data_IF_434269128330
#
_entry.id   IF_434269128330
#
_cell.length_a   1.000
_cell.length_b   1.000
_cell.length_c   1.000
_cell.angle_alpha   90.00
_cell.angle_beta   90.00
_cell.angle_gamma   90.00
#
_symmetry.space_group_name_H-M   'P 1'
#
loop_
_entity.id
_entity.type
_entity.pdbx_description
1 polymer ?
2 non-polymer ?
3 non-polymer ?
4 water ?
#
# COMPACT_ATOMS: atom_id res chain seq x y z
C UNK A 1 -29.17 -13.99 -32.40
N UNK A 2 -27.85 -13.85 -32.28
CA UNK A 2 -27.27 -13.27 -31.07
C UNK A 2 -27.57 -11.78 -31.00
N UNK A 3 -27.94 -11.33 -29.82
CA UNK A 3 -28.27 -9.93 -29.59
C UNK A 3 -26.98 -9.13 -29.56
N UNK A 4 -26.80 -8.24 -30.52
CA UNK A 4 -25.53 -7.49 -30.61
C UNK A 4 -25.40 -6.37 -29.57
N UNK A 5 -26.51 -5.93 -29.00
CA UNK A 5 -26.39 -4.97 -27.91
C UNK A 5 -25.77 -5.68 -26.70
N UNK A 6 -26.14 -6.92 -26.45
CA UNK A 6 -25.54 -7.68 -25.36
C UNK A 6 -24.12 -8.12 -25.69
N UNK A 7 -23.85 -8.41 -26.96
CA UNK A 7 -22.48 -8.75 -27.38
C UNK A 7 -21.54 -7.56 -27.18
N UNK A 8 -22.03 -6.36 -27.49
CA UNK A 8 -21.25 -5.15 -27.28
C UNK A 8 -21.00 -4.89 -25.79
N UNK A 9 -22.00 -5.19 -24.96
CA UNK A 9 -21.85 -5.02 -23.52
C UNK A 9 -20.77 -5.95 -23.01
N UNK A 10 -20.81 -7.19 -23.50
CA UNK A 10 -19.86 -8.21 -23.10
C UNK A 10 -18.44 -7.83 -23.47
N UNK A 11 -18.25 -7.33 -24.70
CA UNK A 11 -16.92 -6.92 -25.13
C UNK A 11 -16.41 -5.75 -24.29
N UNK A 12 -17.31 -4.85 -23.94
CA UNK A 12 -16.96 -3.70 -23.12
C UNK A 12 -16.52 -4.16 -21.73
N UNK A 13 -17.28 -5.09 -21.14
CA UNK A 13 -16.95 -5.62 -19.82
C UNK A 13 -15.54 -6.21 -19.82
N UNK A 14 -15.27 -7.04 -20.83
CA UNK A 14 -14.00 -7.76 -20.93
C UNK A 14 -12.83 -6.81 -21.15
N UNK A 15 -13.03 -5.78 -21.98
CA UNK A 15 -12.01 -4.76 -22.19
C UNK A 15 -11.60 -4.08 -20.88
N UNK A 16 -12.56 -3.86 -19.99
CA UNK A 16 -12.25 -3.25 -18.71
C UNK A 16 -11.62 -4.25 -17.76
N UNK A 17 -12.18 -5.46 -17.72
CA UNK A 17 -11.69 -6.50 -16.83
C UNK A 17 -10.25 -6.91 -17.12
N UNK A 18 -9.88 -6.99 -18.40
CA UNK A 18 -8.57 -7.53 -18.78
C UNK A 18 -7.47 -6.50 -19.00
N UNK A 19 -7.83 -5.22 -19.02
CA UNK A 19 -6.86 -4.16 -19.32
C UNK A 19 -5.58 -4.19 -18.47
N UNK A 20 -5.68 -4.50 -17.16
CA UNK A 20 -4.46 -4.52 -16.34
C UNK A 20 -3.41 -5.57 -16.74
N UNK A 21 -3.76 -6.52 -17.60
CA UNK A 21 -2.81 -7.53 -18.03
C UNK A 21 -1.88 -7.01 -19.13
N UNK A 22 -2.22 -5.87 -19.72
CA UNK A 22 -1.43 -5.30 -20.81
C UNK A 22 -0.02 -4.81 -20.39
N UNK A 23 0.90 -4.89 -21.35
CA UNK A 23 2.19 -4.24 -21.21
C UNK A 23 1.97 -2.74 -21.00
N UNK A 24 2.65 -2.18 -20.01
CA UNK A 24 2.54 -0.77 -19.60
C UNK A 24 1.25 -0.44 -18.84
N UNK A 25 0.45 -1.45 -18.50
CA UNK A 25 -0.71 -1.24 -17.62
C UNK A 25 -0.25 -1.30 -16.18
N UNK A 26 -0.73 -0.38 -15.35
CA UNK A 26 -0.27 -0.34 -13.98
C UNK A 26 -0.84 -1.42 -13.07
N UNK A 27 0.00 -1.93 -12.18
CA UNK A 27 -0.48 -2.55 -10.95
C UNK A 27 -0.79 -1.42 -9.99
N UNK A 28 -1.73 -1.65 -9.07
CA UNK A 28 -2.19 -0.60 -8.15
C UNK A 28 -2.00 -1.02 -6.71
N UNK A 29 -1.51 -0.08 -5.89
CA UNK A 29 -1.34 -0.29 -4.45
C UNK A 29 -2.00 0.87 -3.69
N UNK A 30 -2.93 0.56 -2.81
CA UNK A 30 -3.45 1.53 -1.86
C UNK A 30 -3.20 1.04 -0.45
N UNK A 31 -2.48 1.85 0.31
CA UNK A 31 -2.26 1.58 1.71
C UNK A 31 -3.15 2.49 2.52
N UNK A 32 -3.90 1.91 3.45
CA UNK A 32 -4.75 2.69 4.33
C UNK A 32 -4.32 2.52 5.78
N UNK A 33 -4.04 3.64 6.44
CA UNK A 33 -3.78 3.67 7.87
C UNK A 33 -5.04 4.17 8.57
N UNK A 34 -5.48 3.45 9.60
CA UNK A 34 -6.64 3.85 10.39
C UNK A 34 -6.17 4.13 11.82
N UNK A 35 -6.65 5.25 12.38
CA UNK A 35 -6.18 5.74 13.68
C UNK A 35 -7.28 5.55 14.75
N UNK A 36 -6.92 5.75 16.02
CA UNK A 36 -7.88 5.44 17.09
C UNK A 36 -9.26 6.12 17.00
N UNK A 37 -9.36 7.38 16.55
CA UNK A 37 -10.65 8.06 16.45
C UNK A 37 -11.33 7.78 15.10
N UNK A 38 -10.75 6.87 14.32
CA UNK A 38 -11.40 6.37 13.11
C UNK A 38 -11.02 7.07 11.83
N UNK A 39 -10.18 8.10 11.97
CA UNK A 39 -9.72 8.80 10.79
C UNK A 39 -8.80 7.90 10.00
N UNK A 40 -8.64 8.20 8.71
CA UNK A 40 -7.87 7.38 7.79
C UNK A 40 -6.97 8.24 6.93
N UNK A 41 -5.80 7.68 6.63
CA UNK A 41 -4.89 8.26 5.67
C UNK A 41 -4.64 7.20 4.60
N UNK A 42 -4.78 7.57 3.34
CA UNK A 42 -4.51 6.61 2.24
C UNK A 42 -3.35 7.08 1.39
N UNK A 43 -2.57 6.12 0.90
CA UNK A 43 -1.40 6.37 0.07
C UNK A 43 -1.55 5.50 -1.15
N UNK A 44 -1.49 6.12 -2.33
CA UNK A 44 -1.61 5.38 -3.60
C UNK A 44 -0.30 5.37 -4.40
N UNK A 45 0.08 4.19 -4.87
CA UNK A 45 1.27 4.01 -5.71
C UNK A 45 0.87 3.14 -6.89
N UNK A 46 1.54 3.34 -8.01
CA UNK A 46 1.29 2.49 -9.19
C UNK A 46 2.51 2.40 -10.08
N UNK A 47 2.65 1.26 -10.75
CA UNK A 47 3.67 1.06 -11.80
C UNK A 47 3.35 -0.22 -12.57
N UNK A 48 3.81 -0.32 -13.84
CA UNK A 48 3.53 -1.58 -14.54
C UNK A 48 4.49 -2.70 -14.20
N UNK A 49 5.68 -2.39 -13.69
CA UNK A 49 6.76 -3.40 -13.58
C UNK A 49 7.15 -3.72 -12.14
N UNK A 50 7.37 -2.71 -11.33
CA UNK A 50 7.61 -2.88 -9.91
C UNK A 50 7.04 -1.70 -9.16
N UNK A 51 6.03 -1.93 -8.31
CA UNK A 51 5.56 -0.86 -7.42
C UNK A 51 6.53 -0.81 -6.24
N UNK A 52 7.00 0.39 -5.90
CA UNK A 52 7.83 0.59 -4.72
C UNK A 52 7.11 1.56 -3.79
N UNK A 53 6.41 1.00 -2.79
CA UNK A 53 5.64 1.78 -1.85
C UNK A 53 6.47 1.99 -0.60
N UNK A 54 7.06 3.17 -0.49
CA UNK A 54 8.03 3.46 0.57
C UNK A 54 7.51 4.63 1.37
N UNK A 55 7.27 4.39 2.66
CA UNK A 55 6.67 5.39 3.54
C UNK A 55 7.51 5.54 4.81
N UNK A 56 7.91 6.78 5.08
CA UNK A 56 8.65 7.11 6.30
C UNK A 56 7.75 7.05 7.51
N UNK A 57 8.33 6.83 8.67
CA UNK A 57 7.53 6.81 9.89
C UNK A 57 6.82 8.14 10.14
N UNK A 58 7.45 9.26 9.76
CA UNK A 58 6.83 10.59 9.95
C UNK A 58 5.59 10.78 9.06
N UNK A 59 5.55 10.12 7.92
CA UNK A 59 4.43 10.23 7.00
C UNK A 59 3.24 9.38 7.46
N UNK A 60 3.52 8.39 8.30
CA UNK A 60 2.48 7.46 8.74
C UNK A 60 1.77 7.92 10.00
N UNK A 61 2.25 8.99 10.62
CA UNK A 61 1.56 9.54 11.78
C UNK A 61 0.32 10.30 11.32
N UNK A 62 -0.73 10.30 12.12
CA UNK A 62 -1.82 11.23 11.85
C UNK A 62 -1.29 12.61 12.18
N UNK A 63 -1.27 13.47 11.16
CA UNK A 63 -0.49 14.71 11.23
C UNK A 63 -1.30 16.01 11.21
N UNK A 64 -2.56 15.91 11.62
CA UNK A 64 -3.44 17.07 11.65
C UNK A 64 -3.70 17.48 13.09
N UNK A 65 -3.52 18.76 13.38
CA UNK A 65 -3.67 19.30 14.72
C UNK A 65 -4.48 20.57 14.61
N UNK A 66 -5.71 20.51 15.13
CA UNK A 66 -6.66 21.62 15.06
C UNK A 66 -6.72 22.25 13.67
N UNK A 67 -6.85 21.39 12.66
CA UNK A 67 -7.07 21.84 11.30
C UNK A 67 -5.84 22.18 10.49
N UNK A 68 -4.67 22.09 11.08
CA UNK A 68 -3.43 22.40 10.38
C UNK A 68 -2.52 21.18 10.34
N UNK A 69 -1.71 21.08 9.29
CA UNK A 69 -0.81 19.95 9.14
C UNK A 69 0.48 20.20 9.89
N UNK A 70 0.88 19.22 10.69
CA UNK A 70 2.10 19.29 11.49
C UNK A 70 3.33 19.09 10.60
N UNK A 71 4.45 19.65 11.03
CA UNK A 71 5.69 19.54 10.25
C UNK A 71 6.44 18.22 10.52
N UNK A 72 7.33 17.84 9.59
CA UNK A 72 8.16 16.65 9.79
C UNK A 72 9.01 16.81 11.05
N UNK A 73 9.47 18.01 11.32
CA UNK A 73 10.27 18.28 12.52
C UNK A 73 9.53 17.87 13.80
N UNK A 74 8.30 18.34 13.94
CA UNK A 74 7.49 18.03 15.11
C UNK A 74 7.19 16.54 15.22
N UNK A 75 6.82 15.93 14.09
CA UNK A 75 6.49 14.51 14.08
C UNK A 75 7.72 13.65 14.42
N UNK A 76 8.85 13.96 13.81
CA UNK A 76 10.04 13.17 14.05
C UNK A 76 10.46 13.31 15.52
N UNK A 77 10.23 14.48 16.11
CA UNK A 77 10.57 14.67 17.52
C UNK A 77 9.83 13.64 18.39
N UNK A 78 8.56 13.41 18.09
CA UNK A 78 7.76 12.46 18.87
C UNK A 78 8.21 11.02 18.64
N UNK A 79 8.48 10.70 17.38
CA UNK A 79 8.96 9.38 16.99
C UNK A 79 10.29 9.01 17.68
N UNK A 80 11.17 10.00 17.82
CA UNK A 80 12.50 9.78 18.39
C UNK A 80 12.51 9.02 19.73
N UNK A 81 11.56 9.33 20.61
CA UNK A 81 11.56 8.72 21.94
C UNK A 81 11.25 7.23 21.91
N UNK A 82 10.71 6.74 20.80
CA UNK A 82 10.47 5.31 20.64
C UNK A 82 11.72 4.62 20.10
N UNK A 83 12.51 5.36 19.33
CA UNK A 83 13.70 4.84 18.69
C UNK A 83 14.88 4.82 19.65
N UNK A 84 15.03 5.90 20.42
CA UNK A 84 16.12 6.03 21.40
C UNK A 84 15.58 6.54 22.73
N UNK A 85 15.85 5.80 23.80
CA UNK A 85 15.38 6.16 25.12
C UNK A 85 15.75 7.59 25.52
N UNK A 86 14.79 8.29 26.07
CA UNK A 86 14.95 9.66 26.58
C UNK A 86 15.66 10.62 25.62
N UNK A 87 15.23 10.58 24.36
CA UNK A 87 15.80 11.42 23.31
C UNK A 87 14.89 12.60 22.94
N UNK A 88 13.71 12.67 23.57
CA UNK A 88 12.87 13.86 23.46
C UNK A 88 12.38 14.21 24.87
N UNK A 89 11.44 15.16 24.96
CA UNK A 89 10.98 15.64 26.26
C UNK A 89 9.54 15.23 26.59
N UNK A 90 9.06 14.18 25.94
CA UNK A 90 7.68 13.73 26.13
C UNK A 90 7.48 13.07 27.48
N UNK A 91 6.40 13.46 28.15
CA UNK A 91 5.99 12.87 29.42
C UNK A 91 4.82 11.90 29.23
N UNK A 92 4.31 11.81 28.01
CA UNK A 92 3.26 10.85 27.73
C UNK A 92 3.52 10.28 26.35
N UNK A 93 2.82 9.19 25.99
CA UNK A 93 3.08 8.56 24.69
C UNK A 93 2.38 9.33 23.57
N UNK A 94 2.59 8.88 22.34
CA UNK A 94 1.98 9.51 21.17
C UNK A 94 0.98 8.58 20.48
N UNK A 95 0.41 7.65 21.23
CA UNK A 95 -0.42 6.60 20.65
C UNK A 95 -1.66 7.15 19.92
N UNK A 96 -2.12 8.34 20.29
CA UNK A 96 -3.26 8.95 19.60
C UNK A 96 -3.00 9.11 18.09
N UNK A 97 -1.74 9.19 17.68
CA UNK A 97 -1.39 9.53 16.30
C UNK A 97 -0.74 8.40 15.55
N UNK A 98 -0.63 7.24 16.20
CA UNK A 98 -0.02 6.06 15.59
C UNK A 98 -1.19 5.22 15.04
N UNK A 99 -1.02 4.64 13.84
CA UNK A 99 -2.13 3.82 13.34
C UNK A 99 -2.42 2.63 14.25
N UNK A 100 -3.70 2.26 14.37
CA UNK A 100 -4.10 1.03 15.01
C UNK A 100 -3.97 -0.14 14.06
N UNK A 101 -4.25 0.13 12.79
CA UNK A 101 -4.36 -0.92 11.78
C UNK A 101 -3.83 -0.40 10.46
N UNK A 102 -3.18 -1.28 9.69
CA UNK A 102 -2.81 -0.97 8.30
C UNK A 102 -3.44 -2.01 7.38
N UNK A 103 -3.98 -1.52 6.26
CA UNK A 103 -4.58 -2.33 5.22
C UNK A 103 -3.84 -2.08 3.93
N UNK A 104 -3.49 -3.14 3.22
CA UNK A 104 -2.75 -3.08 1.98
C UNK A 104 -3.63 -3.68 0.88
N UNK A 105 -4.03 -2.86 -0.09
CA UNK A 105 -4.90 -3.29 -1.18
C UNK A 105 -4.09 -3.32 -2.48
N UNK A 106 -4.01 -4.49 -3.10
CA UNK A 106 -3.23 -4.68 -4.34
C UNK A 106 -4.15 -5.11 -5.46
N UNK A 107 -4.04 -4.48 -6.62
CA UNK A 107 -4.93 -4.82 -7.72
C UNK A 107 -4.16 -4.80 -9.04
N UNK A 108 -4.25 -5.89 -9.77
CA UNK A 108 -3.63 -5.96 -11.07
C UNK A 108 -2.86 -7.23 -11.32
N UNK A 109 -1.93 -7.16 -12.28
CA UNK A 109 -1.21 -8.32 -12.75
C UNK A 109 0.03 -8.60 -11.90
N UNK A 110 -0.22 -8.88 -10.61
CA UNK A 110 0.81 -9.01 -9.59
C UNK A 110 1.40 -10.42 -9.50
N UNK A 111 2.71 -10.49 -9.25
CA UNK A 111 3.36 -11.76 -8.93
C UNK A 111 3.13 -12.03 -7.45
N UNK A 112 2.08 -12.78 -7.13
CA UNK A 112 1.71 -13.03 -5.75
C UNK A 112 2.74 -13.87 -5.01
N UNK A 113 3.59 -14.60 -5.73
CA UNK A 113 4.66 -15.34 -5.09
C UNK A 113 5.75 -14.43 -4.49
N UNK A 114 5.88 -13.24 -5.05
CA UNK A 114 7.07 -12.41 -4.76
C UNK A 114 6.74 -11.03 -4.19
N UNK A 115 5.46 -10.68 -4.12
CA UNK A 115 5.08 -9.41 -3.50
C UNK A 115 5.53 -9.43 -2.05
N UNK A 116 6.22 -8.38 -1.61
CA UNK A 116 6.72 -8.33 -0.24
C UNK A 116 6.27 -7.08 0.48
N UNK A 117 5.84 -7.24 1.73
CA UNK A 117 5.41 -6.14 2.58
C UNK A 117 6.27 -6.21 3.83
N UNK A 118 7.12 -5.22 4.01
CA UNK A 118 8.08 -5.23 5.10
C UNK A 118 7.76 -4.06 6.03
N UNK A 119 7.35 -4.38 7.26
CA UNK A 119 7.11 -3.39 8.31
C UNK A 119 8.41 -3.19 9.08
N UNK A 120 8.98 -1.99 8.95
CA UNK A 120 10.32 -1.68 9.43
C UNK A 120 10.26 -0.73 10.62
N UNK A 121 11.41 -0.48 11.25
CA UNK A 121 11.46 0.31 12.47
C UNK A 121 11.25 1.79 12.25
N UNK A 122 11.21 2.54 13.35
CA UNK A 122 10.81 3.95 13.27
C UNK A 122 11.80 4.86 12.53
N UNK A 123 13.02 4.37 12.31
CA UNK A 123 14.00 5.14 11.53
C UNK A 123 14.42 4.41 10.26
N UNK A 124 13.65 3.37 9.90
CA UNK A 124 13.81 2.70 8.62
C UNK A 124 14.66 1.45 8.63
N UNK A 125 15.12 1.02 9.80
CA UNK A 125 15.93 -0.18 9.89
C UNK A 125 15.07 -1.42 9.98
N UNK A 126 15.62 -2.58 9.64
CA UNK A 126 14.90 -3.84 9.80
C UNK A 126 14.43 -3.96 11.24
N UNK A 127 13.17 -4.34 11.43
CA UNK A 127 12.59 -4.38 12.77
C UNK A 127 13.08 -5.60 13.55
N UNK A 128 13.50 -5.35 14.79
CA UNK A 128 13.92 -6.42 15.69
C UNK A 128 13.95 -5.81 17.08
N UNK A 129 14.16 -6.64 18.10
CA UNK A 129 14.17 -6.17 19.49
C UNK A 129 15.19 -5.06 19.65
N UNK A 130 16.36 -5.26 19.05
CA UNK A 130 17.45 -4.29 19.11
C UNK A 130 17.93 -3.95 17.70
N UNK A 131 17.40 -2.85 17.19
CA UNK A 131 17.76 -2.39 15.86
C UNK A 131 19.17 -1.85 15.84
N UNK A 132 19.92 -2.17 14.79
CA UNK A 132 21.33 -1.83 14.71
C UNK A 132 21.75 -1.84 13.24
N UNK A 133 22.66 -0.95 12.87
CA UNK A 133 23.05 -0.81 11.46
C UNK A 133 23.66 -2.10 10.89
N UNK A 134 24.36 -2.86 11.71
CA UNK A 134 25.02 -4.09 11.26
C UNK A 134 24.04 -5.14 10.76
N UNK A 135 22.82 -5.10 11.28
CA UNK A 135 21.79 -6.10 10.96
C UNK A 135 20.58 -5.45 10.30
N UNK A 136 20.82 -4.87 9.14
CA UNK A 136 19.82 -4.13 8.40
C UNK A 136 19.83 -4.66 6.96
N UNK A 137 18.67 -5.11 6.49
CA UNK A 137 18.58 -5.79 5.20
C UNK A 137 17.19 -5.56 4.62
N UNK A 138 16.97 -5.99 3.39
CA UNK A 138 15.66 -5.87 2.77
C UNK A 138 15.13 -7.27 2.47
N UNK A 139 13.83 -7.34 2.19
CA UNK A 139 13.16 -8.57 1.75
C UNK A 139 13.41 -9.76 2.67
N UNK A 140 13.12 -9.58 3.97
CA UNK A 140 13.23 -10.73 4.87
C UNK A 140 12.20 -11.79 4.51
N UNK A 141 12.46 -13.06 4.85
CA UNK A 141 11.59 -14.17 4.46
C UNK A 141 10.12 -13.95 4.82
N UNK A 142 9.88 -13.31 5.97
CA UNK A 142 8.53 -13.10 6.48
C UNK A 142 7.71 -12.14 5.65
N UNK A 143 8.39 -11.30 4.88
CA UNK A 143 7.71 -10.23 4.17
C UNK A 143 6.92 -10.73 2.94
N UNK A 144 7.23 -11.93 2.47
CA UNK A 144 6.52 -12.52 1.33
C UNK A 144 5.25 -13.18 1.83
N UNK A 145 4.10 -12.61 1.54
CA UNK A 145 2.88 -13.08 2.17
C UNK A 145 2.25 -14.27 1.43
N UNK A 146 2.40 -14.30 0.10
CA UNK A 146 1.89 -15.39 -0.72
C UNK A 146 0.44 -15.77 -0.40
N UNK A 147 0.17 -16.99 0.08
CA UNK A 147 -1.21 -17.39 0.32
C UNK A 147 -1.85 -16.80 1.60
N UNK A 148 -1.10 -15.95 2.29
CA UNK A 148 -1.64 -15.22 3.42
C UNK A 148 -2.33 -13.92 2.97
N UNK A 149 -2.22 -13.58 1.68
CA UNK A 149 -3.10 -12.54 1.11
C UNK A 149 -4.54 -13.02 1.15
N UNK A 150 -5.46 -12.07 1.34
CA UNK A 150 -6.88 -12.34 1.44
C UNK A 150 -7.52 -11.92 0.10
N UNK A 151 -8.28 -12.81 -0.53
CA UNK A 151 -8.90 -12.49 -1.84
C UNK A 151 -10.12 -11.62 -1.63
N UNK A 152 -10.29 -10.61 -2.50
CA UNK A 152 -11.45 -9.71 -2.47
C UNK A 152 -12.00 -9.51 -3.87
N UNK A 153 -13.29 -9.18 -3.99
CA UNK A 153 -13.88 -8.99 -5.32
C UNK A 153 -13.25 -7.84 -6.08
N UNK A 154 -12.95 -8.06 -7.37
CA UNK A 154 -12.48 -7.00 -8.25
C UNK A 154 -13.46 -6.76 -9.40
N UNK A 155 -14.66 -7.31 -9.25
CA UNK A 155 -15.76 -7.02 -10.18
C UNK A 155 -15.47 -7.43 -11.63
N UNK A 156 -14.82 -8.58 -11.76
CA UNK A 156 -14.59 -9.20 -13.07
C UNK A 156 -13.12 -9.32 -13.41
N UNK A 157 -12.28 -8.64 -12.66
CA UNK A 157 -10.86 -8.63 -12.95
C UNK A 157 -10.09 -9.85 -12.44
N UNK A 158 -10.68 -10.55 -11.48
CA UNK A 158 -9.99 -11.66 -10.82
C UNK A 158 -8.59 -11.26 -10.35
N UNK A 159 -8.45 -10.05 -9.81
CA UNK A 159 -7.11 -9.52 -9.56
C UNK A 159 -6.92 -8.59 -8.38
N UNK A 160 -7.74 -8.72 -7.33
CA UNK A 160 -7.49 -7.93 -6.11
C UNK A 160 -7.30 -8.85 -4.90
N UNK A 161 -6.28 -8.53 -4.11
CA UNK A 161 -6.07 -9.15 -2.81
C UNK A 161 -5.64 -8.11 -1.81
N UNK A 162 -5.75 -8.43 -0.53
CA UNK A 162 -5.39 -7.52 0.53
C UNK A 162 -4.60 -8.21 1.63
N UNK A 163 -3.93 -7.41 2.45
CA UNK A 163 -3.25 -7.90 3.65
C UNK A 163 -3.49 -6.91 4.80
N UNK A 164 -3.65 -7.43 6.02
CA UNK A 164 -3.99 -6.60 7.18
C UNK A 164 -3.04 -6.86 8.31
N UNK A 165 -2.74 -5.80 9.06
CA UNK A 165 -1.91 -5.95 10.26
C UNK A 165 -2.32 -4.95 11.31
N UNK A 166 -2.35 -5.41 12.55
CA UNK A 166 -2.62 -4.59 13.71
C UNK A 166 -1.28 -4.18 14.31
N UNK A 167 -1.13 -2.89 14.59
CA UNK A 167 0.09 -2.36 15.19
C UNK A 167 -0.02 -2.41 16.70
N UNK A 168 1.12 -2.20 17.37
CA UNK A 168 1.21 -2.38 18.81
C UNK A 168 1.67 -1.12 19.53
N UNK A 169 1.30 0.04 18.99
CA UNK A 169 1.51 1.30 19.70
C UNK A 169 2.89 1.90 19.52
N UNK A 170 3.61 1.44 18.50
CA UNK A 170 4.95 1.93 18.21
C UNK A 170 4.99 2.38 16.75
N UNK A 171 5.65 3.53 16.47
CA UNK A 171 5.74 3.95 15.07
C UNK A 171 6.52 2.96 14.23
N UNK A 172 6.12 2.84 12.98
CA UNK A 172 6.79 1.97 12.02
C UNK A 172 7.00 2.73 10.71
N UNK A 173 7.86 2.18 9.85
CA UNK A 173 7.99 2.64 8.46
C UNK A 173 7.67 1.45 7.55
N UNK A 174 7.45 1.71 6.27
CA UNK A 174 6.93 0.68 5.37
C UNK A 174 7.73 0.59 4.08
N UNK A 175 8.01 -0.63 3.67
CA UNK A 175 8.57 -0.89 2.33
C UNK A 175 7.79 -2.02 1.68
N UNK A 176 7.11 -1.69 0.59
CA UNK A 176 6.33 -2.65 -0.17
C UNK A 176 6.93 -2.72 -1.57
N UNK A 177 7.24 -3.94 -2.00
CA UNK A 177 7.77 -4.18 -3.33
C UNK A 177 6.81 -5.12 -4.04
N UNK A 178 6.26 -4.68 -5.17
CA UNK A 178 5.23 -5.44 -5.88
C UNK A 178 5.64 -5.69 -7.33
N UNK A 179 6.20 -6.88 -7.61
CA UNK A 179 6.66 -7.17 -8.98
C UNK A 179 5.56 -7.68 -9.89
N UNK A 180 5.69 -7.40 -11.17
CA UNK A 180 4.77 -7.90 -12.18
C UNK A 180 4.83 -9.43 -12.36
N UNK A 181 3.67 -10.05 -12.53
CA UNK A 181 3.56 -11.45 -12.91
C UNK A 181 4.19 -11.73 -14.31
N UNK A 182 5.24 -12.56 -14.33
CA UNK A 182 5.87 -12.98 -15.59
C UNK A 182 5.80 -14.50 -15.74
N UNK A 183 4.81 -15.11 -15.09
CA UNK A 183 4.65 -16.57 -15.14
C UNK A 183 4.19 -17.07 -16.50
N UNK A 184 3.99 -16.18 -17.46
CA UNK A 184 3.75 -16.61 -18.84
C UNK A 184 5.05 -17.03 -19.55
N UNK A 185 6.17 -17.01 -18.82
CA UNK A 185 7.40 -17.61 -19.30
C UNK A 185 8.37 -16.68 -20.01
N UNK A 186 8.03 -15.38 -20.06
CA UNK A 186 8.86 -14.37 -20.75
C UNK A 186 9.49 -13.40 -19.77
N UNK A 187 10.81 -13.21 -19.89
CA UNK A 187 11.54 -12.30 -19.01
C UNK A 187 11.58 -10.93 -19.68
N UNK A 188 10.83 -9.98 -19.13
CA UNK A 188 10.79 -8.64 -19.70
C UNK A 188 12.09 -7.84 -19.51
N UNK A 189 12.97 -8.30 -18.63
CA UNK A 189 14.27 -7.67 -18.40
C UNK A 189 15.34 -8.23 -19.34
N UNK A 190 14.99 -9.22 -20.15
CA UNK A 190 15.95 -9.84 -21.06
C UNK A 190 15.90 -9.21 -22.44
N UNK A 191 17.07 -9.04 -23.03
CA UNK A 191 17.17 -8.53 -24.39
C UNK A 191 16.94 -7.03 -24.50
N UNK A 192 16.64 -6.55 -25.70
CA UNK A 192 16.51 -5.11 -25.95
C UNK A 192 15.37 -4.43 -25.20
N UNK A 193 14.35 -5.16 -24.79
CA UNK A 193 13.24 -4.55 -24.05
C UNK A 193 13.68 -3.90 -22.72
N UNK A 194 14.81 -4.32 -22.17
CA UNK A 194 15.23 -3.87 -20.84
C UNK A 194 15.21 -2.33 -20.68
N UNK A 195 15.78 -1.61 -21.62
CA UNK A 195 15.79 -0.15 -21.53
C UNK A 195 14.40 0.45 -21.43
N UNK A 196 13.46 -0.14 -22.14
CA UNK A 196 12.09 0.35 -22.12
C UNK A 196 11.42 0.13 -20.75
N UNK A 197 11.71 -1.01 -20.14
CA UNK A 197 11.26 -1.27 -18.78
C UNK A 197 11.90 -0.29 -17.81
N UNK A 198 13.21 -0.08 -17.91
CA UNK A 198 13.90 0.81 -16.97
C UNK A 198 13.32 2.22 -17.06
N UNK A 199 13.01 2.64 -18.28
CA UNK A 199 12.45 3.98 -18.48
C UNK A 199 11.10 4.14 -17.79
N UNK A 200 10.38 3.05 -17.60
CA UNK A 200 9.04 3.10 -17.03
C UNK A 200 8.96 3.00 -15.51
N UNK A 201 10.06 2.62 -14.87
CA UNK A 201 10.10 2.52 -13.43
C UNK A 201 9.95 3.90 -12.78
N UNK A 202 9.14 3.98 -11.73
CA UNK A 202 9.07 5.17 -10.88
C UNK A 202 8.61 6.41 -11.65
N UNK A 203 7.61 6.28 -12.52
CA UNK A 203 7.15 7.38 -13.35
C UNK A 203 5.71 7.83 -13.07
N UNK A 204 5.05 7.26 -12.07
CA UNK A 204 3.67 7.60 -11.79
C UNK A 204 3.58 8.43 -10.50
N UNK A 205 2.89 9.58 -10.55
CA UNK A 205 2.75 10.38 -9.33
C UNK A 205 2.02 9.64 -8.22
N UNK A 206 2.50 9.78 -7.00
CA UNK A 206 1.84 9.20 -5.83
C UNK A 206 0.81 10.20 -5.30
N UNK A 207 -0.17 9.70 -4.55
CA UNK A 207 -1.23 10.55 -4.00
C UNK A 207 -1.59 10.13 -2.59
N UNK A 208 -1.55 11.11 -1.68
CA UNK A 208 -1.88 10.93 -0.27
C UNK A 208 -3.18 11.66 0.00
N UNK A 209 -4.11 11.01 0.69
CA UNK A 209 -5.38 11.63 1.07
C UNK A 209 -5.69 11.39 2.54
N UNK A 210 -6.41 12.34 3.12
CA UNK A 210 -6.81 12.32 4.51
C UNK A 210 -8.33 12.25 4.57
N UNK A 211 -8.86 11.40 5.45
CA UNK A 211 -10.31 11.29 5.65
C UNK A 211 -10.61 11.26 7.15
N UNK A 212 -11.74 11.84 7.54
CA UNK A 212 -12.09 11.89 8.97
C UNK A 212 -12.70 10.59 9.46
N UNK A 213 -13.22 9.79 8.55
CA UNK A 213 -13.79 8.50 8.90
C UNK A 213 -13.77 7.56 7.71
N UNK A 214 -13.94 6.27 7.97
CA UNK A 214 -13.85 5.26 6.90
C UNK A 214 -14.96 5.41 5.85
N UNK A 215 -16.19 5.77 6.26
CA UNK A 215 -17.19 5.92 5.18
C UNK A 215 -16.84 6.99 4.12
N UNK A 216 -16.17 8.07 4.52
CA UNK A 216 -15.65 9.03 3.53
C UNK A 216 -14.66 8.37 2.58
N UNK A 217 -13.78 7.53 3.12
CA UNK A 217 -12.82 6.78 2.29
C UNK A 217 -13.55 5.88 1.29
N UNK A 218 -14.57 5.19 1.76
CA UNK A 218 -15.32 4.28 0.89
C UNK A 218 -16.04 5.05 -0.21
N UNK A 219 -16.69 6.14 0.16
CA UNK A 219 -17.52 6.91 -0.75
C UNK A 219 -16.71 7.69 -1.78
N UNK A 220 -15.58 8.26 -1.37
CA UNK A 220 -14.86 9.20 -2.23
C UNK A 220 -13.51 8.71 -2.76
N UNK A 221 -13.09 7.52 -2.32
CA UNK A 221 -11.91 6.87 -2.91
C UNK A 221 -12.27 5.49 -3.47
N UNK A 222 -12.56 4.55 -2.57
CA UNK A 222 -12.79 3.15 -2.96
C UNK A 222 -13.84 3.00 -4.08
N UNK A 223 -15.06 3.48 -3.87
CA UNK A 223 -16.12 3.32 -4.87
C UNK A 223 -16.03 4.31 -6.03
N UNK A 224 -15.20 5.34 -5.89
CA UNK A 224 -15.03 6.30 -6.96
C UNK A 224 -14.17 5.68 -8.07
N UNK A 225 -13.18 4.91 -7.66
CA UNK A 225 -12.15 4.41 -8.59
C UNK A 225 -12.13 2.89 -8.81
N UNK A 226 -12.86 2.15 -8.00
CA UNK A 226 -12.97 0.71 -8.16
C UNK A 226 -11.91 -0.11 -7.46
N UNK A 227 -11.58 0.26 -6.21
CA UNK A 227 -10.84 -0.61 -5.31
C UNK A 227 -11.79 -1.06 -4.22
N UNK A 228 -12.02 -2.36 -4.13
CA UNK A 228 -12.93 -2.89 -3.12
C UNK A 228 -12.21 -2.91 -1.77
N UNK A 229 -12.86 -2.43 -0.72
CA UNK A 229 -12.27 -2.46 0.61
C UNK A 229 -13.17 -3.23 1.56
N UNK A 230 -12.57 -3.73 2.64
CA UNK A 230 -13.25 -4.55 3.62
C UNK A 230 -13.25 -3.83 4.95
N UNK A 231 -14.41 -3.75 5.60
CA UNK A 231 -14.52 -3.05 6.88
C UNK A 231 -14.38 -4.03 8.05
N UNK A 232 -14.54 -3.51 9.27
CA UNK A 232 -14.34 -4.30 10.49
C UNK A 232 -15.48 -5.29 10.76
N UNK A 233 -16.52 -5.24 9.92
CA UNK A 233 -17.65 -6.17 10.00
C UNK A 233 -17.59 -7.21 8.88
N UNK A 234 -16.46 -7.23 8.18
CA UNK A 234 -16.24 -8.08 7.02
C UNK A 234 -17.22 -7.79 5.88
N UNK A 235 -17.64 -6.54 5.75
CA UNK A 235 -18.54 -6.14 4.65
C UNK A 235 -17.71 -5.37 3.61
N UNK A 236 -17.95 -5.63 2.32
CA UNK A 236 -17.19 -4.97 1.26
C UNK A 236 -17.81 -3.65 0.83
N UNK A 237 -16.96 -2.76 0.35
CA UNK A 237 -17.36 -1.44 -0.14
C UNK A 237 -16.63 -1.12 -1.41
X LIG B 1 -13.38 -11.23 -9.18
X LIG B 1 -13.63 -12.66 -8.82
X LIG B 1 -12.19 -10.57 -8.50
X LIG B 1 -13.43 -10.95 -10.68
X LIG B 1 -16.10 -10.86 -8.31
X LIG B 1 -16.90 -9.59 -8.27
X LIG B 1 -16.43 -11.95 -9.31
X LIG B 1 -14.57 -10.39 -8.49
X LIG B 1 -16.33 -12.93 -6.26
X LIG B 1 -17.76 -13.02 -5.78
X LIG B 1 -15.81 -13.95 -7.25
X LIG B 1 -16.08 -11.42 -6.79
X LIG B 1 -15.40 -13.00 -4.93
X LIG B 1 -13.97 -12.93 -5.03
X LIG B 1 -13.40 -13.32 -3.68
X LIG B 1 -13.75 -12.35 -2.69
X LIG B 1 -13.94 -14.66 -3.18
X LIG B 1 -12.85 -15.45 -2.70
X LIG B 1 -14.86 -14.31 -2.03
X LIG B 1 -14.94 -15.30 -0.99
X LIG B 1 -14.25 -13.01 -1.52
X LIG B 1 -15.29 -12.23 -0.81
X LIG B 1 -16.45 -11.77 -1.32
X LIG B 1 -17.17 -11.10 -0.39
X LIG B 1 -16.44 -11.12 0.75
X LIG B 1 -16.61 -10.60 2.11
X LIG B 1 -17.74 -9.92 2.38
X LIG B 1 -15.63 -10.83 3.02
X LIG B 1 -14.52 -11.52 2.70
X LIG B 1 -14.31 -12.03 1.46
X LIG B 1 -15.20 -11.86 0.47
X LIG C 1 -15.29 -13.71 -9.21
#
# INVERSE_FOLDING_TARGET
MADLSLARQRLTDESVNEAPRAYDANMELVIVAEYPEGQCKSFHFANPFVIKGVIKSSELMWDIDNGHQMSEYELQRSINGYAASHSNMRQRSAINRIPKKLSFYLRGNVDWNKASIDIRGPTGLSMRQTEEYSLDRIRPPCSYKRNKFVDLPSCGGRCEKAWYVELDGRPVSIAVIVPRNMHNGINLYAGPLLGNVIEGLDTVPECTQWFDNAPELYAYHASNYGMTMLDQFSVIH
ATP PG O1G O2G O3G PB O1B O2B O3B PA O1A O2A O3A O5' C5' C4' O4' C3' O3' C2' O2' C1' N9 C8 N7 C5 C6 N6 N1 C2 N3 C4
MG MG
#
